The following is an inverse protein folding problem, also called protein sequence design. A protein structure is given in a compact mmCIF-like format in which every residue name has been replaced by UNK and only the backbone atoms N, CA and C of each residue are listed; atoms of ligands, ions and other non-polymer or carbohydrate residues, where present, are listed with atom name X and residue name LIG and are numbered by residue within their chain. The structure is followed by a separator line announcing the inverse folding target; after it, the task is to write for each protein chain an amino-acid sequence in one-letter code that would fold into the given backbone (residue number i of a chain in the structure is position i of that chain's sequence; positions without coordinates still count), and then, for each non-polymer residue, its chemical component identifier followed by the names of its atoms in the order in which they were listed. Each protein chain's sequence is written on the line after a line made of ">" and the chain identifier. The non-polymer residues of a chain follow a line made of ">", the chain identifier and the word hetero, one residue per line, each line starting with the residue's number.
data_IF_416981023146
#
_entry.id   IF_416981023146
#
_cell.length_a   1.000
_cell.length_b   1.000
_cell.length_c   1.000
_cell.angle_alpha   90.00
_cell.angle_beta   90.00
_cell.angle_gamma   90.00
#
_symmetry.space_group_name_H-M   'P 1'
#
loop_
_entity.id
_entity.type
_entity.pdbx_description
1 polymer ?
#
# COMPACT_ATOMS: atom_id res chain seq x y z
N UNK A 1 44.60 -23.56 7.07
CA UNK A 1 44.15 -24.07 7.30
C UNK A 1 43.76 -23.38 8.42
N UNK A 2 42.66 -22.29 8.00
CA UNK A 2 42.04 -21.47 8.80
C UNK A 2 41.11 -20.62 7.76
N UNK A 3 39.22 -21.54 7.78
CA UNK A 3 38.41 -21.11 6.98
C UNK A 3 37.71 -22.05 7.21
N UNK A 4 37.33 -23.18 8.28
CA UNK A 4 35.78 -23.99 7.96
C UNK A 4 35.27 -24.71 9.21
N UNK A 5 35.17 -22.73 9.60
CA UNK A 5 34.21 -23.05 11.01
C UNK A 5 33.33 -21.90 10.85
N UNK A 6 32.54 -21.76 10.04
CA UNK A 6 31.58 -20.99 9.43
C UNK A 6 30.19 -21.70 8.93
N UNK A 7 29.88 -22.61 9.04
CA UNK A 7 28.81 -23.70 8.65
C UNK A 7 28.31 -24.44 9.72
N UNK A 8 28.12 -24.51 10.63
CA UNK A 8 27.38 -25.22 11.54
C UNK A 8 27.55 -24.60 12.94
N UNK A 9 26.19 -23.79 13.41
CA UNK A 9 25.63 -23.65 14.62
C UNK A 9 23.95 -24.14 14.59
N UNK A 10 23.69 -25.16 14.70
CA UNK A 10 21.83 -25.48 14.54
C UNK A 10 21.19 -26.81 15.15
N UNK A 11 22.52 -27.31 15.54
CA UNK A 11 22.14 -28.55 16.52
C UNK A 11 21.72 -28.48 17.83
N UNK A 12 21.91 -27.44 18.86
CA UNK A 12 21.76 -27.79 20.55
C UNK A 12 20.98 -26.89 20.38
N UNK A 13 19.81 -27.08 20.05
CA UNK A 13 18.28 -26.59 21.06
C UNK A 13 17.08 -27.56 20.12
N UNK A 14 17.51 -28.75 20.92
CA UNK A 14 16.31 -29.70 21.00
C UNK A 14 15.46 -29.32 22.88
N UNK A 15 14.97 -29.47 22.96
CA UNK A 15 14.56 -29.19 24.25
C UNK A 15 15.08 -30.90 25.11
N UNK A 16 15.52 -30.99 25.70
CA UNK A 16 16.27 -32.19 26.23
C UNK A 16 14.88 -33.06 27.12
N UNK A 17 13.40 -32.73 26.58
CA UNK A 17 12.90 -33.55 27.26
C UNK A 17 12.27 -34.73 25.80
N UNK A 18 12.80 -34.42 24.94
CA UNK A 18 12.33 -35.57 23.24
C UNK A 18 13.48 -36.71 23.57
N UNK A 19 14.25 -36.90 24.35
CA UNK A 19 15.07 -37.71 23.94
C UNK A 19 15.01 -38.95 24.93
N UNK A 20 14.36 -39.71 25.30
CA UNK A 20 14.56 -41.02 26.21
C UNK A 20 13.38 -42.01 24.84
N UNK A 21 13.83 -41.84 24.09
CA UNK A 21 13.69 -43.14 22.76
C UNK A 21 14.56 -43.93 22.65
N UNK A 22 15.32 -44.92 23.01
CA UNK A 22 16.61 -45.93 22.13
C UNK A 22 16.59 -46.34 21.10
N UNK A 23 17.13 -46.08 20.06
CA UNK A 23 17.30 -46.64 19.34
C UNK A 23 16.15 -46.10 17.90
N UNK A 24 16.70 -44.32 17.32
CA UNK A 24 16.28 -43.97 16.01
C UNK A 24 17.16 -43.85 15.32
N UNK A 25 17.00 -44.24 14.11
CA UNK A 25 18.10 -44.10 12.90
C UNK A 25 18.25 -42.87 12.53
N UNK A 26 19.66 -42.79 12.02
CA UNK A 26 20.40 -41.41 11.99
C UNK A 26 19.26 -40.49 10.73
N UNK A 27 18.85 -41.46 9.50
CA UNK A 27 17.79 -40.75 8.93
C UNK A 27 16.73 -39.99 9.38
N UNK A 28 16.05 -40.47 10.52
CA UNK A 28 14.92 -40.24 11.56
C UNK A 28 15.33 -38.99 11.99
N UNK A 29 16.72 -39.05 12.56
CA UNK A 29 16.76 -37.53 13.62
C UNK A 29 16.98 -36.52 12.38
N UNK A 30 17.54 -36.77 11.14
CA UNK A 30 17.72 -35.74 10.68
C UNK A 30 16.37 -35.23 10.21
N UNK A 31 15.31 -35.99 9.98
CA UNK A 31 13.76 -35.99 9.54
C UNK A 31 13.23 -34.75 10.23
N UNK A 32 13.23 -35.41 11.43
CA UNK A 32 12.52 -34.97 13.08
C UNK A 32 13.25 -33.01 13.12
N UNK A 33 14.66 -33.14 12.89
CA UNK A 33 15.07 -31.67 12.78
C UNK A 33 14.63 -30.75 11.89
N UNK A 34 14.37 -31.57 10.92
CA UNK A 34 13.83 -30.33 9.62
C UNK A 34 12.41 -30.27 9.74
N UNK A 35 11.83 -31.29 10.59
CA UNK A 35 10.60 -30.94 10.44
C UNK A 35 10.56 -29.90 12.06
N UNK A 36 10.83 -30.33 13.02
CA UNK A 36 10.77 -29.29 14.10
C UNK A 36 10.85 -28.06 13.88
N UNK A 37 12.03 -27.68 13.05
CA UNK A 37 12.61 -26.34 12.34
C UNK A 37 11.49 -25.56 11.49
N UNK A 38 10.71 -26.45 10.55
CA UNK A 38 9.77 -25.79 10.10
C UNK A 38 8.38 -25.63 10.84
N UNK A 39 8.37 -26.53 11.88
CA UNK A 39 7.45 -26.06 12.80
C UNK A 39 7.78 -24.45 13.51
N UNK A 40 8.12 -24.54 13.98
CA UNK A 40 8.88 -22.86 14.55
C UNK A 40 9.00 -22.13 13.67
N UNK A 41 9.19 -22.24 12.57
CA UNK A 41 9.40 -21.03 11.41
C UNK A 41 7.77 -20.66 10.81
N UNK A 42 7.25 -21.72 11.24
CA UNK A 42 5.34 -21.41 11.20
C UNK A 42 4.97 -20.88 12.42
N UNK A 43 5.39 -21.03 13.56
CA UNK A 43 4.90 -20.47 14.72
C UNK A 43 5.19 -19.12 14.84
N UNK A 44 6.88 -18.65 14.54
CA UNK A 44 6.98 -17.80 13.88
C UNK A 44 6.34 -16.26 13.30
N UNK A 45 6.20 -16.98 12.11
CA UNK A 45 5.35 -16.24 11.30
C UNK A 45 3.96 -16.06 11.84
N UNK A 46 3.25 -17.11 12.30
CA UNK A 46 2.24 -17.01 13.17
C UNK A 46 2.03 -15.83 13.87
N UNK A 47 3.28 -15.89 14.73
CA UNK A 47 3.39 -14.53 15.97
C UNK A 47 3.55 -13.24 15.45
N UNK A 48 4.43 -13.33 14.16
CA UNK A 48 4.32 -11.80 13.66
C UNK A 48 3.05 -11.61 12.76
N UNK A 49 2.25 -12.42 12.00
CA UNK A 49 0.84 -12.05 11.43
C UNK A 49 0.10 -11.77 12.48
N UNK A 50 0.03 -11.97 13.69
CA UNK A 50 -0.96 -11.57 14.84
C UNK A 50 -1.01 -10.36 15.49
N UNK A 51 0.75 -10.04 15.42
CA UNK A 51 1.37 -8.75 16.43
C UNK A 51 1.00 -7.85 14.86
N UNK A 52 1.61 -7.95 13.72
CA UNK A 52 1.00 -7.18 12.72
C UNK A 52 -0.13 -6.63 12.57
N UNK A 53 -1.09 -7.62 12.31
CA UNK A 53 -2.16 -7.94 12.45
C UNK A 53 -3.30 -6.90 13.26
N UNK A 54 -2.52 -7.02 14.30
CA UNK A 54 -3.45 -6.34 15.88
C UNK A 54 -3.04 -4.81 15.73
N UNK A 55 -1.90 -4.47 15.56
CA UNK A 55 -1.49 -3.17 15.22
C UNK A 55 -2.34 -2.50 14.10
N UNK A 56 -2.28 -3.11 12.81
CA UNK A 56 -3.26 -2.53 11.69
C UNK A 56 -4.69 -2.35 11.66
N UNK A 57 -4.90 -3.21 12.23
CA UNK A 57 -6.73 -3.23 12.99
C UNK A 57 -7.06 -2.04 14.04
N UNK A 58 -6.02 -1.81 15.02
CA UNK A 58 -5.83 -0.98 15.75
C UNK A 58 -6.46 0.63 14.99
N UNK A 59 -5.09 0.81 14.24
CA UNK A 59 -5.54 2.19 12.84
C UNK A 59 -6.14 2.14 12.21
N UNK A 60 -6.69 0.66 11.89
CA UNK A 60 -7.96 0.86 10.65
C UNK A 60 -9.18 1.57 11.49
N UNK A 61 -9.63 1.41 12.61
CA UNK A 61 -10.86 1.34 13.60
C UNK A 61 -10.29 2.82 13.89
N UNK A 62 -9.65 3.20 14.17
CA UNK A 62 -9.06 4.87 14.40
C UNK A 62 -9.55 5.31 13.34
N UNK A 63 -9.39 5.15 12.03
CA UNK A 63 -9.41 5.60 10.77
C UNK A 63 -11.13 5.63 10.43
N UNK A 64 -11.42 4.30 10.64
CA UNK A 64 -12.91 3.99 10.00
C UNK A 64 -13.37 4.96 11.13
N UNK A 65 -13.48 5.04 12.27
CA UNK A 65 -14.50 5.67 12.73
C UNK A 65 -14.44 7.28 13.42
N UNK A 66 -12.99 7.76 13.21
CA UNK A 66 -13.04 8.93 12.89
C UNK A 66 -13.30 10.02 11.44
N UNK A 67 -13.25 9.38 10.33
CA UNK A 67 -13.30 9.85 9.30
C UNK A 67 -14.54 10.06 8.83
N UNK A 68 -15.21 9.50 9.28
CA UNK A 68 -16.84 9.58 8.71
C UNK A 68 -17.17 10.30 9.71
N UNK A 69 -17.10 10.75 11.17
CA UNK A 69 -17.12 11.43 11.86
C UNK A 69 -17.13 12.78 11.61
N UNK A 70 -15.74 13.08 10.94
CA UNK A 70 -15.23 14.31 10.74
C UNK A 70 -16.08 15.09 9.24
N UNK A 71 -15.82 14.03 8.35
CA UNK A 71 -16.88 14.61 7.38
C UNK A 71 -18.63 14.95 7.46
N UNK A 72 -19.15 14.52 8.43
CA UNK A 72 -20.05 14.88 9.01
C UNK A 72 -20.52 16.29 9.43
N UNK A 73 -19.40 16.14 10.50
CA UNK A 73 -19.05 17.31 11.46
C UNK A 73 -19.49 18.67 10.13
N UNK A 74 -18.45 18.25 9.05
CA UNK A 74 -17.92 19.30 8.32
C UNK A 74 -19.51 19.49 7.58
N UNK A 75 -20.55 18.38 6.99
CA UNK A 75 -21.83 19.02 6.58
C UNK A 75 -22.12 19.85 6.77
N UNK A 76 -22.48 20.14 8.11
CA UNK A 76 -23.16 21.18 8.79
C UNK A 76 -22.69 22.44 8.72
N UNK A 77 -21.53 23.01 7.88
CA UNK A 77 -20.95 23.92 7.76
C UNK A 77 -21.84 25.43 7.67
N UNK A 78 -23.07 25.14 6.69
CA UNK A 78 -23.37 26.21 6.28
C UNK A 78 -24.27 27.10 7.23
N UNK A 79 -24.51 25.94 8.48
CA UNK A 79 -25.79 26.20 9.65
C UNK A 79 -24.38 26.98 10.56
N UNK A 80 -23.76 26.54 10.37
CA UNK A 80 -22.22 26.76 11.73
C UNK A 80 -21.54 26.86 11.30
N UNK A 81 -20.80 28.20 10.49
CA UNK A 81 -20.00 28.54 9.55
C UNK A 81 -18.71 28.62 11.14
N UNK A 82 -18.85 28.39 11.99
CA UNK A 82 -17.61 28.52 13.29
C UNK A 82 -17.13 27.18 12.96
N UNK A 83 -17.54 26.02 12.07
CA UNK A 83 -16.72 24.40 12.00
C UNK A 83 -16.01 25.03 10.88
N UNK A 84 -16.34 25.89 10.36
CA UNK A 84 -15.13 25.86 9.34
C UNK A 84 -13.89 26.71 9.75
N UNK A 85 -14.16 27.78 10.76
CA UNK A 85 -12.92 28.16 11.01
C UNK A 85 -12.48 27.03 12.06
N UNK A 86 -13.01 26.66 12.97
CA UNK A 86 -12.16 25.38 14.01
C UNK A 86 -11.67 24.47 13.33
N UNK A 87 -12.33 24.08 12.06
CA UNK A 87 -11.00 23.01 10.73
C UNK A 87 -10.07 23.47 10.39
N UNK A 88 -9.81 25.08 9.68
CA UNK A 88 -9.07 25.81 9.36
C UNK A 88 -7.17 25.55 10.42
N UNK A 89 -8.00 25.83 11.72
CA UNK A 89 -6.92 25.91 12.77
C UNK A 89 -6.41 24.66 13.02
N UNK A 90 -7.38 23.42 13.51
CA UNK A 90 -7.33 22.36 13.53
C UNK A 90 -6.01 21.90 12.24
N UNK A 91 -5.93 21.85 10.95
CA UNK A 91 -5.53 21.98 9.64
C UNK A 91 -4.16 22.59 10.01
N UNK A 92 -4.47 23.67 10.60
CA UNK A 92 -3.20 24.68 10.57
C UNK A 92 -1.96 23.93 11.99
N UNK A 93 -2.57 23.78 12.74
CA UNK A 93 -2.11 22.89 13.82
C UNK A 93 -1.72 21.77 13.43
N UNK A 94 -2.27 20.54 12.78
CA UNK A 94 -1.84 19.81 12.21
C UNK A 94 -0.67 19.76 11.27
N UNK A 95 -0.65 20.62 10.72
CA UNK A 95 0.64 20.96 9.75
C UNK A 95 1.58 21.24 10.63
N UNK A 96 1.87 21.78 11.53
CA UNK A 96 3.19 22.60 11.98
C UNK A 96 3.43 21.50 13.22
N UNK A 97 2.90 20.73 13.29
CA UNK A 97 2.64 18.98 14.39
C UNK A 97 3.59 17.92 13.23
N UNK A 98 3.13 17.47 11.99
CA UNK A 98 3.77 16.66 11.04
C UNK A 98 4.85 17.24 11.01
N UNK A 99 4.75 18.16 10.74
CA UNK A 99 6.17 19.51 10.24
C UNK A 99 7.33 18.67 10.98
N UNK A 100 6.76 18.78 12.53
CA UNK A 100 7.70 18.94 13.38
C UNK A 100 7.88 17.29 13.87
N UNK A 101 7.17 16.26 13.61
CA UNK A 101 7.51 14.81 13.69
C UNK A 101 8.39 14.34 12.61
N UNK A 102 8.16 14.67 11.51
CA UNK A 102 8.76 14.12 9.87
C UNK A 102 10.28 14.89 10.73
N UNK A 103 10.53 15.85 11.06
CA UNK A 103 11.92 16.70 11.39
C UNK A 103 12.60 15.38 12.82
N UNK A 104 11.80 15.22 13.61
CA UNK A 104 12.29 14.09 14.45
C UNK A 104 12.22 13.02 14.32
N UNK A 105 11.49 12.22 13.39
CA UNK A 105 11.83 10.88 12.40
C UNK A 105 11.64 10.97 11.23
N UNK A 106 12.72 11.07 10.74
CA UNK A 106 12.46 11.55 9.05
C UNK A 106 12.23 9.64 8.40
N UNK A 107 12.27 8.80 8.62
CA UNK A 107 12.04 7.80 8.22
C UNK A 107 10.70 7.31 7.97
N UNK A 108 9.69 8.60 8.51
CA UNK A 108 8.46 8.07 8.95
C UNK A 108 7.88 8.73 7.61
N UNK A 109 8.69 9.83 6.55
CA UNK A 109 8.04 10.33 5.45
C UNK A 109 7.60 9.88 4.03
N UNK A 110 6.61 10.26 3.44
CA UNK A 110 5.80 9.77 2.59
C UNK A 110 5.31 8.20 2.72
N UNK A 111 5.83 7.10 1.89
CA UNK A 111 5.00 6.38 1.69
C UNK A 111 5.52 4.81 2.87
N UNK A 112 6.59 5.07 2.80
CA UNK A 112 7.11 3.79 4.13
C UNK A 112 7.46 2.34 3.28
N UNK A 113 7.11 2.32 1.82
CA UNK A 113 7.63 1.04 1.31
C UNK A 113 8.99 1.19 0.63
N UNK A 114 9.61 2.20 -0.09
CA UNK A 114 10.84 2.15 -0.52
C UNK A 114 11.94 2.00 0.86
N UNK A 115 11.46 2.88 2.19
CA UNK A 115 12.00 2.88 3.73
C UNK A 115 12.23 0.94 3.93
N UNK A 116 11.50 0.24 4.01
CA UNK A 116 11.19 -1.33 4.02
C UNK A 116 11.58 -1.72 3.20
N UNK A 117 11.90 -1.83 2.18
CA UNK A 117 12.36 -2.25 0.90
C UNK A 117 13.92 -2.37 1.15
N UNK A 118 14.61 -1.32 1.05
CA UNK A 118 15.79 -0.57 1.23
C UNK A 118 16.28 -1.80 3.06
N UNK A 119 15.79 -1.65 3.64
CA UNK A 119 15.94 -2.55 5.52
C UNK A 119 15.95 -3.77 4.85
N UNK A 120 15.06 -4.61 4.14
CA UNK A 120 14.65 -6.42 3.70
C UNK A 120 15.96 -6.27 2.87
N UNK A 121 16.58 -5.75 1.70
CA UNK A 121 17.61 -5.71 0.82
C UNK A 121 19.04 -5.19 1.81
N UNK A 122 18.68 -4.99 3.03
CA UNK A 122 19.79 -5.06 4.03
C UNK A 122 20.61 -3.55 3.46
N UNK A 123 20.01 -2.64 2.88
CA UNK A 123 20.84 -1.44 2.59
C UNK A 123 20.73 0.02 3.73
N UNK A 124 19.43 -0.58 4.51
CA UNK A 124 18.99 0.39 5.50
C UNK A 124 19.20 -0.52 6.80
N UNK A 125 19.99 -0.24 8.22
CA UNK A 125 20.23 -1.11 9.11
C UNK A 125 19.44 0.09 10.48
N UNK A 126 18.55 -0.20 10.79
CA UNK A 126 17.43 0.23 12.10
C UNK A 126 17.63 -0.54 13.08
N UNK A 127 18.47 0.61 14.27
CA UNK A 127 18.20 -0.42 15.63
C UNK A 127 16.88 -0.71 16.31
N UNK A 128 17.13 -1.43 17.09
CA UNK A 128 15.54 -1.74 18.17
C UNK A 128 14.80 -0.16 18.77
N UNK A 129 15.91 0.61 19.49
CA UNK A 129 15.73 1.87 19.95
C UNK A 129 14.47 3.31 18.34
N UNK A 130 15.19 2.73 17.72
CA UNK A 130 14.32 3.50 16.51
C UNK A 130 13.19 3.14 15.91
N UNK A 131 13.01 1.89 15.91
CA UNK A 131 11.62 0.66 15.49
C UNK A 131 10.68 1.24 16.64
N UNK A 132 10.92 1.87 17.86
CA UNK A 132 9.84 2.05 18.77
C UNK A 132 9.81 3.42 18.68
N UNK A 133 10.34 4.08 17.56
CA UNK A 133 10.14 5.73 17.83
C UNK A 133 9.28 5.62 16.65
N UNK A 134 9.76 5.25 15.46
CA UNK A 134 9.19 4.45 13.45
C UNK A 134 7.79 4.55 14.19
N UNK A 135 7.43 3.12 14.75
CA UNK A 135 6.21 2.77 14.68
C UNK A 135 4.47 3.65 15.61
N UNK A 136 5.03 4.33 16.00
CA UNK A 136 3.79 5.29 16.94
C UNK A 136 3.99 6.73 16.15
N UNK A 137 5.14 7.05 15.99
CA UNK A 137 5.34 8.24 14.82
C UNK A 137 4.60 8.13 13.72
N UNK A 138 4.82 7.04 12.89
CA UNK A 138 3.97 6.31 11.57
C UNK A 138 2.59 6.49 11.81
N UNK A 139 2.38 5.73 12.83
CA UNK A 139 0.35 5.74 13.27
C UNK A 139 -0.29 6.89 13.80
N UNK A 140 0.21 7.69 14.33
CA UNK A 140 -0.26 8.88 14.46
C UNK A 140 -0.12 10.39 13.36
N UNK A 141 1.45 9.88 12.77
CA UNK A 141 1.47 10.57 11.57
C UNK A 141 1.25 10.70 10.37
N UNK A 142 0.65 9.21 10.19
CA UNK A 142 -0.66 8.66 9.36
C UNK A 142 -1.77 9.33 9.56
N UNK A 143 -2.48 8.78 10.70
CA UNK A 143 -3.47 9.30 11.15
C UNK A 143 -3.84 10.50 11.29
N UNK A 144 -3.18 11.82 10.97
CA UNK A 144 -3.45 13.31 11.84
C UNK A 144 -3.56 13.60 9.70
N UNK A 145 -2.20 13.34 9.22
CA UNK A 145 -2.07 13.81 7.75
C UNK A 145 -3.85 13.13 6.66
N UNK A 146 -4.18 11.74 6.54
CA UNK A 146 -5.57 10.78 6.47
C UNK A 146 -6.71 12.13 6.52
N UNK A 147 -7.04 11.79 8.03
CA UNK A 147 -7.95 12.79 8.81
C UNK A 147 -8.00 14.02 8.00
N UNK A 148 -6.39 14.78 8.24
CA UNK A 148 -6.37 15.86 7.54
C UNK A 148 -7.19 16.34 6.01
N UNK A 149 -7.84 15.20 5.58
CA UNK A 149 -8.04 15.19 4.18
C UNK A 149 -7.28 15.20 2.77
N UNK A 150 -5.79 14.98 3.42
CA UNK A 150 -4.91 14.97 2.07
C UNK A 150 -5.10 13.87 1.19
N UNK A 151 -4.99 13.49 -0.14
CA UNK A 151 -4.86 12.53 -0.92
C UNK A 151 -4.14 11.71 -0.52
N UNK A 152 -3.64 10.88 0.56
CA UNK A 152 -2.83 9.97 1.10
C UNK A 152 -3.60 8.71 1.69
N UNK A 153 -2.55 7.64 0.65
CA UNK A 153 -3.35 5.67 0.94
C UNK A 153 -3.03 5.87 2.65
N UNK A 154 -3.55 4.97 3.49
CA UNK A 154 -3.10 4.73 4.34
C UNK A 154 -2.09 3.11 4.32
N UNK A 155 -2.12 2.16 3.15
CA UNK A 155 -1.60 1.31 2.81
C UNK A 155 0.16 1.06 2.89
N UNK A 156 0.64 2.19 2.44
CA UNK A 156 2.13 2.32 2.81
C UNK A 156 2.87 2.36 4.02
N UNK A 157 1.85 3.37 4.60
CA UNK A 157 2.11 3.18 6.26
C UNK A 157 1.65 2.12 6.70
N UNK A 158 1.13 1.02 6.33
CA UNK A 158 0.50 -0.33 6.71
C UNK A 158 1.90 -1.38 6.84
N UNK A 159 2.22 -1.27 5.60
CA UNK A 159 3.58 -2.03 5.33
C UNK A 159 4.24 -1.57 6.16
N UNK A 160 4.79 -0.47 6.45
CA UNK A 160 5.97 0.13 7.06
C UNK A 160 5.67 -0.33 8.79
N UNK A 161 4.76 -0.14 8.83
CA UNK A 161 4.43 -0.50 10.77
C UNK A 161 4.25 -2.25 11.11
N UNK A 162 3.37 -2.46 9.90
CA UNK A 162 3.48 -3.81 10.11
C UNK A 162 5.25 -4.68 9.59
N UNK A 163 6.10 -3.76 8.87
CA UNK A 163 7.53 -4.60 9.17
C UNK A 163 8.29 -3.91 10.19
N UNK A 164 7.73 -2.44 10.80
CA UNK A 164 8.47 -2.74 12.20
C UNK A 164 8.08 -3.31 13.70
N UNK A 165 6.87 -3.22 13.30
CA UNK A 165 6.05 -4.53 14.38
C UNK A 165 6.64 -6.15 14.40
N UNK A 166 7.21 -6.23 13.24
CA UNK A 166 7.94 -7.69 13.02
C UNK A 166 8.98 -7.42 13.48
N UNK A 167 9.79 -6.15 13.20
CA UNK A 167 11.46 -6.02 13.69
C UNK A 167 11.79 -5.80 15.05
N UNK A 168 10.17 -5.63 16.05
CA UNK A 168 10.04 -5.19 17.53
C UNK A 168 10.07 -6.73 18.15
N UNK A 169 9.26 -8.00 17.41
CA UNK A 169 8.71 -8.91 17.82
C UNK A 169 10.05 -10.14 17.29
N UNK A 170 10.45 -9.53 16.33
CA UNK A 170 11.77 -10.51 16.13
C UNK A 170 13.01 -10.46 17.06
N UNK A 171 13.03 -9.23 17.79
CA UNK A 171 14.32 -8.99 18.60
C UNK A 171 14.16 -9.83 20.03
N UNK A 172 12.71 -10.18 20.54
CA UNK A 172 12.54 -10.94 21.55
C UNK A 172 12.56 -12.56 21.15
N UNK A 173 13.04 -12.74 20.06
CA UNK A 173 13.94 -14.08 19.51
C UNK A 173 14.80 -14.46 18.73
N UNK A 174 16.22 -13.88 19.54
CA UNK A 174 17.15 -13.47 19.11
C UNK A 174 17.51 -14.54 19.09
N UNK A 175 17.51 -15.98 19.60
CA UNK A 175 17.95 -17.43 19.61
C UNK A 175 17.94 -18.16 18.93
N UNK A 176 16.53 -17.59 17.89
CA UNK A 176 15.75 -18.52 16.89
C UNK A 176 16.04 -18.13 15.39
N UNK A 177 17.10 -18.34 14.89
CA UNK A 177 17.30 -19.11 13.74
C UNK A 177 16.98 -18.20 12.47
N UNK A 178 16.74 -17.03 12.44
CA UNK A 178 16.71 -16.69 10.52
C UNK A 178 16.62 -14.85 10.31
N UNK A 179 17.32 -14.80 9.38
CA UNK A 179 17.90 -13.53 9.12
C UNK A 179 16.52 -12.28 9.65
N UNK A 180 16.51 -11.04 10.39
CA UNK A 180 15.57 -10.24 10.42
C UNK A 180 14.91 -9.71 9.55
N UNK A 181 15.65 -10.18 8.26
CA UNK A 181 14.96 -9.49 7.53
C UNK A 181 14.13 -10.08 6.35
N UNK A 182 13.98 -11.31 7.19
CA UNK A 182 12.68 -12.55 5.96
C UNK A 182 11.91 -11.78 7.12
N UNK A 183 11.78 -11.49 8.83
CA UNK A 183 10.64 -10.94 9.57
C UNK A 183 10.50 -10.01 8.81
N UNK A 184 11.33 -8.74 8.82
CA UNK A 184 10.77 -7.86 8.10
C UNK A 184 9.84 -7.98 6.99
N UNK A 185 9.97 -8.72 5.84
CA UNK A 185 9.62 -8.54 4.83
C UNK A 185 8.04 -9.30 5.38
N UNK A 186 8.16 -10.63 6.01
CA UNK A 186 6.49 -11.03 6.64
C UNK A 186 5.85 -10.01 7.05
N UNK A 187 6.62 -9.49 7.92
CA UNK A 187 5.56 -8.27 8.90
C UNK A 187 5.07 -7.10 7.53
N UNK A 188 5.92 -6.89 6.45
CA UNK A 188 5.18 -6.05 5.77
C UNK A 188 4.38 -6.48 4.91
N UNK A 189 4.37 -8.02 4.57
CA UNK A 189 2.96 -8.74 3.42
C UNK A 189 1.76 -8.77 4.56
N UNK A 190 2.54 -9.27 6.04
CA UNK A 190 0.83 -9.37 7.08
C UNK A 190 0.50 -7.83 6.91
N UNK A 191 0.79 -7.21 7.17
CA UNK A 191 0.48 -5.16 7.71
C UNK A 191 -0.06 -4.70 5.88
N UNK A 192 0.35 -5.14 4.67
CA UNK A 192 -0.43 -5.40 3.53
C UNK A 192 -1.98 -5.88 3.40
N UNK A 193 -1.62 -7.25 4.00
CA UNK A 193 -2.84 -8.24 4.03
C UNK A 193 -3.96 -7.53 4.90
N UNK A 194 -3.47 -7.17 6.30
CA UNK A 194 -4.37 -6.49 7.43
C UNK A 194 -5.31 -5.19 6.63
N UNK A 195 -4.22 -4.59 6.12
CA UNK A 195 -4.95 -2.93 5.37
C UNK A 195 -5.95 -3.64 4.23
N UNK A 196 -5.89 -4.42 3.70
CA UNK A 196 -6.47 -4.68 2.16
C UNK A 196 -7.39 -6.01 2.05
N UNK A 197 -7.19 -6.66 2.68
CA UNK A 197 -7.76 -8.26 3.20
C UNK A 197 -7.90 -8.92 1.78
N UNK A 198 -6.35 -9.21 1.55
CA UNK A 198 -5.75 -9.51 0.33
C UNK A 198 -4.31 -10.38 0.71
N UNK A 199 -4.53 -11.75 0.89
CA UNK A 199 -3.46 -12.47 1.37
C UNK A 199 -2.75 -12.88 0.23
N UNK A 200 -3.14 -13.44 -0.89
CA UNK A 200 -2.54 -13.32 -1.89
C UNK A 200 -2.13 -12.59 -2.62
N UNK A 201 -2.13 -11.47 -2.61
CA UNK A 201 -1.27 -10.34 -2.94
C UNK A 201 -0.20 -9.89 -2.10
N UNK A 202 -0.66 -10.04 -0.48
CA UNK A 202 0.55 -9.79 0.51
C UNK A 202 1.97 -11.15 0.20
N UNK A 203 1.62 -12.11 -0.43
CA UNK A 203 2.61 -12.77 -0.43
C UNK A 203 3.03 -12.15 -2.10
N UNK A 204 2.53 -12.17 -2.83
CA UNK A 204 2.96 -11.68 -4.52
C UNK A 204 4.02 -10.35 -4.34
N UNK A 205 3.85 -9.01 -3.62
CA UNK A 205 4.05 -8.31 -2.79
C UNK A 205 5.74 -8.41 -2.51
N UNK A 206 6.18 -9.17 -1.66
CA UNK A 206 7.25 -9.50 -0.85
C UNK A 206 8.39 -9.98 -2.43
N UNK A 207 7.63 -10.54 -3.22
CA UNK A 207 8.45 -11.08 -4.49
C UNK A 207 8.77 -10.14 -5.73
N UNK A 208 7.27 -8.98 -5.56
CA UNK A 208 7.38 -8.66 -6.82
C UNK A 208 8.67 -7.05 -6.21
N UNK A 209 8.22 -6.84 -5.26
CA UNK A 209 8.60 -5.56 -4.83
C UNK A 209 9.61 -5.43 -3.98
N UNK A 210 9.75 -6.52 -2.70
CA UNK A 210 10.53 -6.35 -1.98
C UNK A 210 11.89 -7.14 -2.85
N UNK A 211 11.85 -7.53 -3.60
CA UNK A 211 12.94 -8.59 -4.67
C UNK A 211 13.85 -9.15 -3.47
N UNK A 212 12.96 -10.03 -2.89
CA UNK A 212 13.36 -11.13 -1.43
C UNK A 212 13.54 -12.27 -2.63
N UNK A 213 14.69 -13.17 -2.45
CA UNK A 213 15.07 -14.43 -2.89
C UNK A 213 14.81 -15.18 -1.82
N UNK A 214 13.34 -15.93 -1.28
CA UNK A 214 13.19 -16.76 -0.52
C UNK A 214 13.40 -18.42 -0.63
N UNK A 215 14.08 -18.72 0.40
CA UNK A 215 13.91 -20.32 0.48
C UNK A 215 12.51 -20.34 0.83
N UNK A 216 12.68 -22.00 0.96
CA UNK A 216 11.15 -22.60 1.07
C UNK A 216 10.89 -22.60 2.79
N UNK A 217 11.86 -22.18 3.55
CA UNK A 217 11.46 -21.61 5.27
C UNK A 217 11.19 -20.26 5.21
N UNK A 218 11.83 -19.52 4.16
CA UNK A 218 11.19 -17.87 4.23
C UNK A 218 9.90 -17.72 3.94
N UNK A 219 9.94 -18.59 3.14
CA UNK A 219 7.92 -18.61 2.00
C UNK A 219 7.31 -18.90 2.76
N UNK A 220 7.74 -20.06 4.24
CA UNK A 220 6.68 -20.50 4.93
C UNK A 220 6.31 -19.30 6.10
N UNK A 221 7.23 -18.52 6.51
CA UNK A 221 6.91 -17.51 7.44
C UNK A 221 6.48 -16.34 7.10
N UNK A 222 6.56 -16.26 5.57
CA UNK A 222 5.74 -15.21 5.00
C UNK A 222 3.95 -15.83 4.56
N UNK A 223 3.80 -16.83 4.30
CA UNK A 223 2.78 -17.21 4.23
C UNK A 223 1.74 -17.45 5.67
N UNK A 224 2.91 -17.91 6.33
CA UNK A 224 1.93 -18.27 7.66
C UNK A 224 1.67 -16.89 7.96
N UNK A 225 2.67 -15.62 8.52
CA UNK A 225 2.35 -14.36 8.93
C UNK A 225 1.06 -13.75 8.14
N UNK A 226 0.97 -13.40 6.44
CA UNK A 226 -0.18 -13.09 5.62
C UNK A 226 -1.32 -13.79 5.82
N UNK A 227 -1.48 -15.37 6.22
CA UNK A 227 -2.70 -16.55 6.57
C UNK A 227 -3.48 -15.97 8.21
N UNK A 228 -2.35 -15.96 8.65
CA UNK A 228 -3.10 -15.43 10.28
C UNK A 228 -3.12 -13.84 10.55
N UNK A 229 -2.58 -12.90 9.46
CA UNK A 229 -3.09 -11.51 9.56
C UNK A 229 -4.59 -11.31 9.06
N UNK A 230 -4.86 -12.08 8.27
CA UNK A 230 -6.31 -12.41 7.20
C UNK A 230 -6.77 -12.63 8.37
N UNK A 231 -6.59 -13.93 8.99
CA UNK A 231 -7.82 -14.25 9.81
C UNK A 231 -8.08 -13.65 11.07
N UNK A 232 -7.40 -13.03 11.61
CA UNK A 232 -7.38 -11.37 12.55
C UNK A 232 -7.85 -10.58 12.28
N UNK A 233 -7.89 -9.70 10.90
CA UNK A 233 -8.41 -9.49 10.53
C UNK A 233 -9.90 -9.16 10.23
N UNK A 234 -10.28 -10.25 9.68
CA UNK A 234 -11.66 -10.77 9.25
C UNK A 234 -12.48 -11.24 10.97
N UNK A 235 -11.30 -11.57 11.94
CA UNK A 235 -12.13 -11.73 13.13
C UNK A 235 -12.71 -10.11 13.42
N UNK A 236 -11.89 -9.16 13.03
CA UNK A 236 -12.27 -7.88 13.69
C UNK A 236 -13.20 -7.23 12.52
N UNK A 237 -13.15 -7.16 11.67
CA UNK A 237 -14.40 -6.34 10.73
C UNK A 237 -14.98 -7.26 10.11
N UNK A 238 -14.82 -8.62 10.08
CA UNK A 238 -15.97 -9.41 9.29
C UNK A 238 -15.62 -10.12 7.98
N UNK A 239 -15.93 -11.19 7.26
CA UNK A 239 -15.99 -11.47 5.74
C UNK A 239 -16.42 -10.39 4.68
N UNK A 240 -15.75 -9.32 5.13
CA UNK A 240 -15.92 -8.10 4.15
C UNK A 240 -15.28 -7.78 3.07
N UNK A 241 -15.54 -7.43 1.86
CA UNK A 241 -14.48 -7.19 0.40
C UNK A 241 -14.40 -5.12 0.64
N UNK A 242 -13.42 -4.88 0.46
CA UNK A 242 -13.14 -3.27 0.37
C UNK A 242 -13.65 -2.87 -0.51
N UNK A 243 -14.46 -3.45 -1.66
CA UNK A 243 -14.98 -2.66 -2.79
C UNK A 243 -16.07 -3.90 -3.36
N UNK A 244 -17.09 -3.55 -2.74
CA UNK A 244 -18.12 -4.69 -2.97
C UNK A 244 -19.02 -4.52 -4.41
N UNK A 245 -18.00 -5.37 -5.68
CA UNK A 245 -18.70 -4.87 -6.75
C UNK A 245 -19.22 -6.09 -7.23
N UNK A 246 -20.61 -6.27 -6.70
CA UNK A 246 -21.48 -7.21 -6.72
C UNK A 246 -21.40 -8.02 -8.26
N UNK A 247 -21.63 -7.01 -9.18
CA UNK A 247 -22.12 -7.16 -10.28
C UNK A 247 -21.51 -6.68 -11.61
N UNK A 248 -20.36 -7.25 -11.72
CA UNK A 248 -19.00 -6.96 -12.52
C UNK A 248 -18.59 -8.10 -13.26
N UNK A 249 -19.21 -8.20 -14.75
CA UNK A 249 -18.97 -9.39 -15.65
C UNK A 249 -17.81 -9.18 -16.82
N UNK A 250 -16.98 -10.23 -16.85
CA UNK A 250 -15.59 -9.74 -17.88
C UNK A 250 -16.51 -9.80 -19.45
N UNK A 251 -16.06 -8.66 -19.79
CA UNK A 251 -16.73 -8.62 -21.59
C UNK A 251 -16.46 -10.03 -22.24
N UNK A 252 -17.70 -10.14 -23.25
CA UNK A 252 -17.64 -10.83 -23.98
C UNK A 252 -16.68 -11.26 -24.88
N UNK A 253 -16.35 -12.52 -25.62
CA UNK A 253 -14.94 -12.65 -25.99
C UNK A 253 -14.82 -11.74 -27.25
N UNK A 254 -15.56 -11.44 -27.46
CA UNK A 254 -16.03 -10.36 -29.55
C UNK A 254 -15.12 -9.76 -28.73
N UNK A 255 -15.31 -8.82 -27.59
CA UNK A 255 -15.06 -7.52 -27.11
C UNK A 255 -13.31 -7.48 -26.19
N UNK A 256 -12.90 -8.73 -26.51
CA UNK A 256 -11.66 -9.26 -25.52
C UNK A 256 -10.47 -8.23 -26.49
N UNK A 257 -10.37 -7.95 -27.40
CA UNK A 257 -9.14 -6.84 -27.64
C UNK A 257 -9.44 -5.55 -27.37
N UNK A 258 -10.41 -4.94 -26.48
CA UNK A 258 -10.48 -4.14 -25.24
C UNK A 258 -9.60 -4.20 -24.20
N UNK A 259 -8.93 -5.50 -23.89
CA UNK A 259 -8.22 -5.28 -22.62
C UNK A 259 -6.86 -5.12 -22.92
N UNK A 260 -5.69 -4.87 -24.08
CA UNK A 260 -4.87 -4.51 -24.78
C UNK A 260 -4.85 -3.21 -24.54
N UNK A 261 -5.94 -2.89 -25.26
CA UNK A 261 -5.81 -1.24 -25.32
C UNK A 261 -6.45 -0.43 -24.45
N UNK A 262 -6.81 -1.06 -23.29
CA UNK A 262 -7.03 -0.45 -21.89
C UNK A 262 -5.57 -0.42 -21.29
N UNK A 263 -4.78 -1.51 -21.40
CA UNK A 263 -3.54 -1.93 -20.61
C UNK A 263 -2.39 -0.05 -21.47
N UNK A 264 -2.75 -0.71 -22.53
CA UNK A 264 -1.75 0.46 -23.55
C UNK A 264 -2.60 2.14 -22.83
N UNK A 265 -3.45 2.33 -22.71
CA UNK A 265 -4.32 3.81 -22.04
C UNK A 265 -3.63 4.06 -20.42
N UNK A 266 -3.81 3.22 -19.75
CA UNK A 266 -3.19 2.97 -18.48
C UNK A 266 -1.94 2.96 -18.45
N UNK A 267 -1.04 2.39 -19.11
CA UNK A 267 -0.01 1.99 -19.36
C UNK A 267 0.75 3.47 -19.54
N UNK A 268 0.23 4.31 -21.17
CA UNK A 268 0.92 5.90 -20.97
C UNK A 268 0.49 6.79 -19.82
N UNK A 269 -0.78 6.31 -19.55
CA UNK A 269 -1.33 7.47 -18.22
C UNK A 269 -0.84 7.70 -17.13
N UNK A 270 -0.56 6.11 -16.40
CA UNK A 270 0.35 6.28 -15.61
C UNK A 270 1.84 6.54 -15.37
N UNK A 271 2.60 6.71 -16.60
CA UNK A 271 4.25 7.01 -17.17
C UNK A 271 3.63 8.42 -16.98
N UNK A 272 3.11 8.91 -17.04
CA UNK A 272 1.94 10.35 -17.25
C UNK A 272 2.31 11.09 -16.24
N UNK A 273 1.45 10.41 -14.90
CA UNK A 273 1.24 10.54 -13.65
C UNK A 273 2.57 10.73 -12.84
N UNK A 274 3.70 9.32 -12.86
CA UNK A 274 4.97 9.02 -12.24
C UNK A 274 5.87 9.86 -13.07
N UNK A 275 5.83 10.76 -13.92
CA UNK A 275 6.95 11.63 -14.36
C UNK A 275 6.52 13.17 -13.55
N UNK A 276 5.29 13.32 -13.59
CA UNK A 276 4.42 14.15 -12.67
C UNK A 276 4.86 14.34 -11.42
N UNK A 277 4.62 13.60 -11.06
CA UNK A 277 5.20 12.54 -9.32
C UNK A 277 6.00 12.88 -8.72
N UNK A 278 7.22 12.59 -9.66
CA UNK A 278 8.78 13.04 -9.51
C UNK A 278 8.91 14.48 -9.32
N UNK A 279 8.41 14.88 -10.80
CA UNK A 279 8.77 16.38 -11.42
C UNK A 279 8.36 17.61 -10.30
N UNK A 280 7.03 17.08 -9.73
CA UNK A 280 6.31 18.04 -8.57
C UNK A 280 7.31 17.70 -7.02
N UNK A 281 8.04 16.45 -6.93
CA UNK A 281 9.26 16.64 -5.94
C UNK A 281 9.84 17.53 -6.31
N UNK A 282 10.96 17.00 -6.95
CA UNK A 282 11.84 18.06 -7.54
C UNK A 282 11.79 19.71 -7.57
N UNK A 283 10.83 19.83 -8.55
CA UNK A 283 10.50 21.48 -8.46
C UNK A 283 10.24 21.71 -6.94
N UNK A 284 9.44 21.39 -5.95
CA UNK A 284 8.80 21.75 -4.56
C UNK A 284 10.94 21.39 -4.21
N UNK A 285 11.84 20.47 -3.76
CA UNK A 285 12.91 20.56 -3.33
C UNK A 285 14.12 21.93 -4.12
N UNK A 286 13.22 22.63 -5.16
CA UNK A 286 14.43 23.29 -5.52
C UNK A 286 13.86 25.02 -5.23
N UNK A 287 12.27 25.20 -5.46
CA UNK A 287 11.45 26.24 -5.64
C UNK A 287 10.94 26.75 -3.91
N UNK A 288 11.29 25.82 -3.61
CA UNK A 288 10.10 25.87 -2.21
C UNK A 288 10.87 26.80 -0.90
N UNK A 289 10.31 27.95 -0.67
CA UNK A 289 11.01 28.47 0.30
C UNK A 289 10.70 28.31 1.97
N UNK A 290 9.52 27.25 1.99
CA UNK A 290 8.95 27.10 3.15
C UNK A 290 9.94 26.40 3.72
N UNK A 291 10.25 26.36 5.13
CA UNK A 291 10.93 25.27 5.99
C UNK A 291 9.83 23.76 6.23
N UNK A 292 10.70 22.70 6.31
CA UNK A 292 10.23 21.31 6.29
C UNK A 292 8.43 21.54 7.24
N UNK A 293 8.78 22.57 8.25
CA UNK A 293 7.85 22.49 9.20
C UNK A 293 6.57 22.86 8.88
N UNK A 294 6.82 23.78 7.85
CA UNK A 294 5.51 24.16 7.04
C UNK A 294 5.10 23.67 5.70
N UNK A 295 5.72 22.62 5.47
CA UNK A 295 5.41 22.77 3.74
C UNK A 295 4.42 22.14 3.45
N UNK A 296 3.72 21.77 4.43
CA UNK A 296 2.58 20.71 4.30
C UNK A 296 1.33 21.31 4.21
N UNK A 297 1.51 23.02 5.09
CA UNK A 297 0.18 23.94 4.82
C UNK A 297 -0.40 23.63 3.86
N UNK A 298 0.33 24.32 2.85
CA UNK A 298 -0.36 24.69 1.44
C UNK A 298 -1.41 23.18 1.40
N UNK A 299 -0.94 21.99 0.91
CA UNK A 299 -1.90 20.98 0.90
C UNK A 299 -3.07 20.75 1.73
N UNK A 300 -2.92 21.68 2.98
CA UNK A 300 -3.57 21.37 4.12
C UNK A 300 -4.49 22.01 3.31
N UNK A 301 -4.54 23.31 3.49
CA UNK A 301 -5.23 24.76 2.80
C UNK A 301 -6.36 23.77 1.83
N UNK A 302 -5.63 23.53 0.94
CA UNK A 302 -5.70 23.02 -0.60
C UNK A 302 -7.06 21.74 0.09
N UNK A 303 -7.03 20.70 0.71
CA UNK A 303 -7.68 19.44 1.54
C UNK A 303 -8.83 20.94 2.01
N UNK A 304 -8.53 21.89 3.16
CA UNK A 304 -9.60 22.41 3.36
C UNK A 304 -10.89 22.77 2.46
N UNK A 305 -10.47 23.99 1.16
CA UNK A 305 -11.33 24.43 0.18
C UNK A 305 -12.06 22.98 -0.52
N UNK A 306 -11.29 22.07 -0.89
CA UNK A 306 -11.82 21.21 -1.54
C UNK A 306 -12.78 20.11 0.10
N UNK A 307 -12.88 20.52 0.79
CA UNK A 307 -13.93 19.55 1.71
C UNK A 307 -15.32 20.32 2.07
N UNK A 308 -15.04 21.73 1.13
CA UNK A 308 -16.47 22.11 0.68
C UNK A 308 -16.67 22.27 -0.47
N UNK A 309 -15.98 22.22 -1.50
CA UNK A 309 -16.32 22.37 -3.26
C UNK A 309 -16.56 21.20 -3.58
N UNK A 310 -15.41 20.09 -2.69
CA UNK A 310 -15.60 18.44 -3.52
C UNK A 310 -15.18 17.35 -2.78
N UNK A 311 -16.03 17.19 -2.11
CA UNK A 311 -15.25 16.30 -0.61
C UNK A 311 -14.77 15.31 -1.09
N UNK A 312 -15.33 14.27 -2.29
CA UNK A 312 -15.07 13.20 -2.70
C UNK A 312 -13.59 13.37 -2.96
N UNK A 313 -12.82 14.10 -3.38
CA UNK A 313 -11.93 13.62 -3.96
C UNK A 313 -10.39 13.55 -2.70
N UNK A 314 -11.11 14.04 -1.61
CA UNK A 314 -10.21 14.01 0.02
C UNK A 314 -10.31 12.39 -0.07
N UNK A 315 -8.82 12.37 0.93
CA UNK A 315 -8.25 11.01 1.38
C UNK A 315 -7.96 10.43 0.39
N UNK A 316 -7.51 8.94 0.68
CA UNK A 316 -7.11 7.56 -0.02
C UNK A 316 -7.98 7.49 -1.37
N UNK A 317 -9.23 8.06 -1.71
CA UNK A 317 -10.50 7.53 -2.38
C UNK A 317 -10.95 6.40 -2.38
N UNK A 318 -11.09 5.39 -1.49
CA UNK A 318 -11.72 4.64 -0.86
C UNK A 318 -12.91 4.60 -1.06
N UNK A 319 -14.22 5.64 -0.08
CA UNK A 319 -15.73 6.15 -0.41
C UNK A 319 -15.72 6.46 -2.17
N UNK A 320 -14.48 7.39 -2.79
CA UNK A 320 -15.08 7.82 -4.53
C UNK A 320 -14.84 6.20 -5.20
N UNK A 321 -14.09 5.32 -4.68
CA UNK A 321 -14.21 4.29 -5.65
C UNK A 321 -15.49 3.37 -5.72
N UNK A 322 -15.85 3.40 -4.10
CA UNK A 322 -17.62 3.12 -3.56
C UNK A 322 -18.44 3.70 -4.62
N UNK A 323 -18.35 5.00 -4.89
CA UNK A 323 -19.35 5.70 -5.36
C UNK A 323 -19.24 5.79 -7.01
N UNK A 324 -18.39 5.46 -7.03
CA UNK A 324 -18.28 5.28 -8.52
C UNK A 324 -18.93 4.18 -9.62
N UNK A 325 -19.18 3.21 -8.50
CA UNK A 325 -20.14 2.11 -8.82
C UNK A 325 -21.70 2.35 -8.76
N UNK A 326 -21.92 3.15 -8.62
CA UNK A 326 -23.57 3.54 -7.79
C UNK A 326 -23.83 5.10 -8.51
N UNK A 327 -22.75 5.34 -9.81
CA UNK A 327 -23.19 6.25 -10.18
C UNK A 327 -24.53 6.23 -11.50
N UNK A 328 -25.23 6.82 -11.62
CA UNK A 328 -26.33 6.24 -12.67
C UNK A 328 -26.39 8.15 -12.93
N UNK A 329 -27.21 7.92 -14.78
CA UNK A 329 -26.87 8.88 -15.17
C UNK A 329 -27.04 9.00 -16.83
N UNK A 330 -26.84 10.07 -18.06
CA UNK A 330 -26.41 9.22 -19.04
C UNK A 330 -25.04 9.51 -19.02
N UNK A 331 -24.90 8.85 -20.47
CA UNK A 331 -23.25 8.44 -20.62
C UNK A 331 -22.41 9.74 -20.63
N UNK A 332 -23.21 10.79 -21.84
CA UNK A 332 -22.30 12.39 -21.15
C UNK A 332 -22.39 13.16 -20.60
N UNK A 333 -23.38 13.26 -19.27
CA UNK A 333 -23.44 13.67 -18.06
C UNK A 333 -22.17 13.26 -17.22
N UNK A 334 -22.17 12.12 -17.18
CA UNK A 334 -21.27 11.03 -16.16
C UNK A 334 -20.15 11.49 -17.26
N UNK A 335 -19.24 11.43 -18.83
CA UNK A 335 -18.22 11.71 -19.21
C UNK A 335 -17.89 12.70 -18.64
N UNK A 336 -18.51 13.90 -18.97
CA UNK A 336 -17.98 15.31 -17.75
C UNK A 336 -17.55 15.06 -16.82
N UNK A 337 -18.47 14.94 -15.79
CA UNK A 337 -18.20 14.72 -14.51
C UNK A 337 -16.66 13.70 -14.27
N UNK A 338 -16.91 13.24 -14.72
CA UNK A 338 -15.32 11.70 -14.51
C UNK A 338 -14.12 12.68 -15.09
N UNK A 339 -14.18 13.20 -16.33
CA UNK A 339 -13.08 14.16 -16.66
C UNK A 339 -12.54 15.18 -15.76
N UNK A 340 -13.61 15.86 -14.68
CA UNK A 340 -13.31 16.94 -13.78
C UNK A 340 -13.09 16.38 -12.79
N UNK A 341 -13.86 15.28 -12.33
CA UNK A 341 -12.98 14.44 -11.04
C UNK A 341 -11.44 13.93 -11.24
N UNK A 342 -11.44 13.19 -12.31
CA UNK A 342 -10.29 13.00 -12.76
C UNK A 342 -8.81 14.04 -12.62
N UNK A 343 -9.42 14.84 -13.02
CA UNK A 343 -8.22 16.15 -12.96
C UNK A 343 -8.50 16.63 -11.45
N UNK A 344 -8.79 16.99 -11.00
CA UNK A 344 -9.32 17.26 -9.79
C UNK A 344 -8.40 16.65 -8.75
N UNK A 345 -8.82 14.95 -8.89
CA UNK A 345 -8.37 13.88 -7.95
C UNK A 345 -6.52 14.14 -8.35
N UNK A 346 -5.82 13.82 -9.64
CA UNK A 346 -4.54 13.55 -9.75
C UNK A 346 -4.08 14.85 -9.58
N UNK A 347 -4.49 16.09 -9.57
CA UNK A 347 -3.76 17.45 -8.89
C UNK A 347 -3.59 17.21 -7.35
N UNK A 348 -4.64 16.96 -7.31
CA UNK A 348 -4.50 17.13 -5.31
C UNK A 348 -3.89 16.07 -5.03
N UNK A 349 -3.77 14.86 -5.50
CA UNK A 349 -3.01 13.39 -5.30
C UNK A 349 -1.52 13.97 -5.14
N UNK A 350 -1.04 14.72 -6.32
CA UNK A 350 0.21 15.22 -6.88
C UNK A 350 0.86 16.41 -5.21
N UNK A 351 -0.19 16.92 -5.38
CA UNK A 351 0.01 18.16 -4.62
C UNK A 351 -0.31 18.25 -3.13
N UNK A 352 -0.75 16.81 -2.90
CA UNK A 352 -0.90 16.60 -1.38
C UNK A 352 1.22 15.62 -0.70
N UNK A 353 1.06 14.65 -1.96
CA UNK A 353 2.41 14.01 -2.14
C UNK A 353 3.75 14.94 -1.57
N UNK A 354 3.80 16.10 -2.02
CA UNK A 354 4.60 17.71 -1.81
C UNK A 354 4.97 17.53 -0.37
N UNK A 355 4.29 17.68 0.20
CA UNK A 355 4.17 17.61 1.82
C UNK A 355 5.37 16.48 2.10
N UNK A 356 5.48 15.54 1.65
CA UNK A 356 6.70 14.49 2.52
C UNK A 356 6.31 14.31 4.09
N UNK A 357 5.24 13.99 4.08
CA UNK A 357 4.41 13.83 5.48
C UNK A 357 3.95 12.28 5.22
N UNK A 358 4.18 11.15 6.53
CA UNK A 358 3.27 9.91 6.75
C UNK A 358 2.02 10.11 5.62
N UNK A 359 2.00 8.76 4.89
CA UNK A 359 1.14 8.77 3.96
C UNK A 359 1.56 8.23 2.65
N UNK A 360 0.86 7.21 1.69
CA UNK A 360 0.99 6.52 0.97
C UNK A 360 0.49 6.81 -0.70
N UNK A 361 0.88 6.61 -1.53
CA UNK A 361 0.21 6.72 -3.02
C UNK A 361 -0.11 5.62 -3.46
N UNK A 362 -0.28 4.34 -2.77
CA UNK A 362 -1.14 3.08 -3.72
C UNK A 362 -1.85 3.54 -3.75
N UNK A 363 -3.28 4.17 -2.41
CA UNK A 363 -4.73 4.08 -2.49
C UNK A 363 -4.71 5.42 -3.85
N UNK A 364 -4.36 6.53 -3.63
CA UNK A 364 -4.31 7.51 -4.51
C UNK A 364 -4.30 6.81 -5.86
N UNK A 365 -3.38 6.01 -6.15
CA UNK A 365 -3.01 5.41 -7.44
C UNK A 365 -4.33 4.66 -7.76
N UNK A 366 -4.86 3.84 -7.23
CA UNK A 366 -5.90 2.82 -7.57
C UNK A 366 -7.49 3.42 -7.63
N UNK A 367 -7.53 4.67 -6.83
CA UNK A 367 -8.57 5.65 -7.20
C UNK A 367 -8.31 6.47 -8.50
N UNK A 368 -7.11 6.54 -8.47
CA UNK A 368 -7.28 7.51 -10.35
C UNK A 368 -7.38 6.65 -11.24
N UNK A 369 -6.99 5.78 -11.21
CA UNK A 369 -6.96 4.09 -12.20
C UNK A 369 -8.52 3.79 -12.11
N UNK A 370 -9.17 4.03 -11.22
CA UNK A 370 -10.64 4.03 -11.33
C UNK A 370 -11.60 4.48 -11.94
N UNK A 371 -11.23 5.76 -11.75
CA UNK A 371 -12.06 7.23 -12.13
C UNK A 371 -11.28 6.73 -13.75
N UNK A 372 -9.77 6.69 -14.14
CA UNK A 372 -9.58 6.71 -15.58
C UNK A 372 -10.31 5.17 -16.19
N UNK A 373 -10.40 4.37 -15.45
CA UNK A 373 -11.42 3.29 -15.87
C UNK A 373 -12.85 3.22 -16.29
N UNK A 374 -13.07 3.96 -15.20
CA UNK A 374 -14.80 4.16 -15.25
C UNK A 374 -14.77 5.39 -16.76
N UNK A 375 -14.27 6.26 -16.87
CA UNK A 375 -13.98 7.44 -17.96
C UNK A 375 -13.86 6.50 -19.18
N UNK A 376 -13.17 5.87 -19.71
CA UNK A 376 -12.74 4.65 -20.49
C UNK A 376 -14.00 3.76 -20.68
N UNK A 377 -14.34 3.09 -20.13
CA UNK A 377 -15.66 2.36 -19.69
C UNK A 377 -17.09 3.13 -20.42
N UNK A 378 -17.64 4.74 -20.06
CA UNK A 378 -18.12 5.39 -20.10
C UNK A 378 -18.21 6.22 -20.85
N UNK A 379 -16.58 6.18 -22.05
CA UNK A 379 -16.77 6.75 -23.53
C UNK A 379 -16.52 5.39 -24.47
N UNK A 380 -16.25 4.22 -24.26
CA UNK A 380 -16.85 2.82 -25.14
C UNK A 380 -18.25 2.68 -24.86
N UNK A 381 -19.11 3.10 -23.66
CA UNK A 381 -20.83 2.92 -23.54
C UNK A 381 -21.49 3.65 -24.65
N UNK A 382 -20.90 5.40 -24.22
CA UNK A 382 -21.48 6.56 -25.29
C UNK A 382 -21.20 6.02 -27.15
N UNK A 383 -20.00 5.30 -27.05
CA UNK A 383 -19.83 5.22 -28.70
C UNK A 383 -20.42 3.83 -28.87
N UNK A 384 -21.13 3.08 -28.17
CA UNK A 384 -21.75 2.27 -28.88
C UNK A 384 -21.04 0.44 -28.83
N UNK A 385 -19.57 0.95 -28.49
CA UNK A 385 -19.14 -0.38 -28.69
C UNK A 385 -18.98 -1.94 -27.56
N UNK A 386 -19.35 -1.34 -26.09
CA UNK A 386 -20.08 -2.23 -25.06
C UNK A 386 -21.82 -2.21 -24.69
N UNK A 387 -22.30 -3.21 -24.09
CA UNK A 387 -23.79 -3.33 -23.40
C UNK A 387 -23.18 -2.33 -21.89
N UNK A 388 -24.51 -1.45 -21.94
CA UNK A 388 -24.35 -0.94 -20.32
C UNK A 388 -23.98 -1.68 -19.20
N UNK A 389 -23.95 -2.95 -18.92
CA UNK A 389 -24.08 -3.62 -18.18
C UNK A 389 -22.31 -4.02 -17.66
N UNK A 390 -21.61 -3.25 -19.21
CA UNK A 390 -19.59 -3.77 -18.76
C UNK A 390 -18.86 -2.81 -18.37
N UNK A 391 -19.76 -1.95 -18.80
CA UNK A 391 -18.73 -0.44 -18.42
C UNK A 391 -18.31 -0.47 -17.17
N UNK A 392 -18.88 -0.80 -16.35
CA UNK A 392 -18.40 -0.80 -14.42
C UNK A 392 -17.08 -1.57 -14.28
N UNK A 393 -16.77 -2.32 -14.99
CA UNK A 393 -16.24 -3.19 -15.12
C UNK A 393 -14.71 -2.87 -15.15
N UNK A 394 -14.26 -2.28 -16.14
CA UNK A 394 -13.43 -0.96 -16.71
C UNK A 394 -12.89 0.04 -15.19
N UNK A 395 -14.04 -0.11 -14.53
CA UNK A 395 -12.84 0.37 -13.23
C UNK A 395 -11.92 -0.55 -12.43
N UNK A 396 -12.32 -1.78 -12.34
CA UNK A 396 -11.41 -2.71 -12.13
C UNK A 396 -10.28 -2.66 -13.47
N UNK A 397 -10.14 -2.66 -14.23
CA UNK A 397 -9.17 -2.80 -15.36
C UNK A 397 -8.47 -1.65 -15.37
N UNK A 398 -8.89 -0.76 -15.10
CA UNK A 398 -8.28 0.91 -14.51
C UNK A 398 -7.27 0.70 -13.52
N UNK A 399 -7.83 0.22 -12.45
CA UNK A 399 -7.59 0.16 -11.06
C UNK A 399 -6.05 -0.31 -11.31
N UNK A 400 -6.16 -1.68 -11.89
CA UNK A 400 -4.84 -2.79 -12.43
C UNK A 400 -3.73 -2.45 -13.33
N UNK A 401 -4.03 -1.57 -14.55
CA UNK A 401 -3.65 -1.49 -15.53
C UNK A 401 -3.10 0.19 -15.23
N UNK A 402 -3.06 0.93 -14.34
CA UNK A 402 -2.87 2.27 -13.64
C UNK A 402 -1.60 1.80 -12.13
N UNK A 403 -2.32 1.16 -11.55
CA UNK A 403 -0.83 0.88 -10.74
C UNK A 403 -0.24 -0.13 -10.82
N UNK A 404 -0.16 -1.54 -11.89
CA UNK A 404 0.75 -1.99 -12.25
C UNK A 404 1.97 -1.08 -13.39
N UNK A 405 1.39 -0.33 -14.33
CA UNK A 405 1.93 1.29 -15.00
C UNK A 405 3.58 1.82 -13.96
N UNK A 406 2.34 2.04 -12.53
CA UNK A 406 3.26 2.85 -11.44
C UNK A 406 4.20 1.79 -11.07
N UNK A 407 3.97 0.91 -10.39
CA UNK A 407 4.59 -0.27 -9.86
C UNK A 407 5.62 -0.99 -10.33
N UNK A 408 5.25 -1.72 -11.57
CA UNK A 408 5.67 -2.41 -12.31
C UNK A 408 5.86 -4.07 -11.72
N UNK A 409 4.40 -4.27 -10.72
CA UNK A 409 4.09 -5.28 -10.27
C UNK A 409 2.98 -6.06 -10.42
N UNK A 410 3.11 -6.79 -11.78
CA UNK A 410 2.06 -7.44 -12.28
C UNK A 410 1.03 -8.51 -11.70
N UNK A 411 1.83 -9.51 -10.78
CA UNK A 411 1.49 -10.65 -10.38
C UNK A 411 0.62 -9.61 -9.09
N UNK A 412 1.21 -9.09 -7.72
CA UNK A 412 0.67 -8.06 -6.71
C UNK A 412 -0.24 -7.62 -7.40
N UNK A 413 0.30 -6.62 -8.31
CA UNK A 413 -1.86 -5.52 -8.71
C UNK A 413 -2.82 -5.99 -9.25
N UNK A 414 -2.40 -7.44 -10.08
CA UNK A 414 -3.58 -8.31 -10.14
C UNK A 414 -4.85 -8.61 -9.00
N UNK A 415 -3.58 -9.57 -8.85
CA UNK A 415 -4.27 -10.15 -7.20
C UNK A 415 -4.96 -9.35 -6.39
N UNK A 416 -3.93 -8.16 -5.59
CA UNK A 416 -4.55 -7.06 -4.92
C UNK A 416 -5.68 -6.51 -5.55
N UNK A 417 -6.42 -6.26 -6.35
CA UNK A 417 -7.29 -5.19 -7.12
C UNK A 417 -8.77 -6.27 -6.78
N UNK A 418 -8.06 -7.51 -7.82
CA UNK A 418 -9.00 -8.56 -7.50
C UNK A 418 -9.95 -9.15 -6.14
N UNK A 419 -8.86 -9.47 -4.92
CA UNK A 419 -8.98 -9.91 -3.75
C UNK A 419 -10.04 -8.73 -3.04
N UNK A 420 -9.96 -7.14 -2.91
CA UNK A 420 -10.21 -6.34 -2.73
C UNK A 420 -11.64 -5.79 -3.36
N UNK A 421 -11.94 -6.30 -4.67
CA UNK A 421 -13.01 -6.38 -5.34
C UNK A 421 -13.62 -7.45 -5.45
N UNK A 422 -13.46 -8.57 -4.98
CA UNK A 422 -14.25 -10.02 -5.16
C UNK A 422 -14.38 -9.85 -6.62
N UNK A 423 -14.12 -9.91 -7.69
CA UNK A 423 -14.26 -9.50 -9.24
C UNK A 423 -12.93 -11.00 -9.36
N UNK A 424 -13.09 -12.33 -9.07
CA UNK A 424 -11.92 -13.24 -9.47
C UNK A 424 -12.67 -13.28 -10.80
N UNK A 425 -13.37 -13.49 -11.40
CA UNK A 425 -13.99 -13.63 -13.06
C UNK A 425 -13.14 -12.64 -13.66
N UNK A 426 -12.82 -11.85 -13.78
CA UNK A 426 -11.99 -10.77 -14.32
C UNK A 426 -10.14 -11.01 -14.38
N UNK A 427 -9.91 -11.96 -13.90
CA UNK A 427 -8.97 -12.35 -14.08
C UNK A 427 -7.84 -12.63 -15.21
N UNK A 428 -8.39 -13.13 -16.29
CA UNK A 428 -7.91 -13.24 -17.90
C UNK A 428 -8.09 -11.86 -17.80
N UNK A 429 -8.59 -11.02 -18.08
CA UNK A 429 -8.83 -9.60 -18.73
C UNK A 429 -8.02 -8.54 -17.65
N UNK A 430 -8.51 -8.93 -16.37
CA UNK A 430 -7.18 -8.29 -15.77
C UNK A 430 -5.39 -8.49 -15.86
N UNK A 431 -5.07 -9.58 -15.92
CA UNK A 431 -3.99 -10.35 -16.42
C UNK A 431 -3.74 -9.22 -17.64
N UNK A 432 -4.56 -9.44 -18.85
CA UNK A 432 -3.83 -8.76 -20.07
C UNK A 432 -3.92 -7.22 -19.94
N UNK A 433 -4.57 -6.74 -19.00
CA UNK A 433 -4.55 -5.07 -18.74
C UNK A 433 -3.13 -5.13 -18.39
N UNK A 434 -3.02 -5.97 -16.96
CA UNK A 434 -1.50 -5.77 -16.21
C UNK A 434 -0.20 -5.79 -17.35
N UNK A 435 -0.21 -7.00 -18.01
CA UNK A 435 0.77 -7.20 -18.57
C UNK A 435 1.10 -5.91 -20.11
N UNK A 436 0.19 -5.26 -20.70
CA UNK A 436 0.34 -4.90 -21.87
C UNK A 436 0.78 -3.43 -21.11
N UNK A 437 0.09 -2.91 -19.85
CA UNK A 437 0.11 -1.55 -18.95
C UNK A 437 1.73 -1.93 -18.86
N UNK A 438 2.29 -3.05 -17.98
CA UNK A 438 3.59 -3.01 -18.11
C UNK A 438 4.34 -2.99 -18.97
N UNK A 439 4.21 -3.61 -20.07
CA UNK A 439 4.68 -3.54 -21.53
C UNK A 439 5.09 -2.25 -22.11
N UNK A 440 3.84 -1.22 -22.11
CA UNK A 440 4.00 0.20 -22.66
C UNK A 440 4.85 1.04 -21.68
N UNK A 441 4.64 0.72 -20.44
CA UNK A 441 5.63 1.80 -19.23
C UNK A 441 6.95 1.32 -19.39
N UNK A 442 7.42 0.22 -19.64
CA UNK A 442 8.47 -0.06 -20.18
C UNK A 442 9.32 0.65 -21.52
N UNK A 443 8.47 0.12 -22.20
CA UNK A 443 8.74 0.90 -23.67
C UNK A 443 8.41 2.45 -23.91
N UNK A 444 8.13 3.21 -22.58
CA UNK A 444 8.07 4.77 -22.92
C UNK A 444 9.47 4.97 -21.26
N UNK A 445 10.66 3.71 -21.40
CA UNK A 445 11.45 3.86 -20.43
C UNK A 445 11.47 4.74 -19.21
N UNK A 446 10.03 4.33 -18.26
CA UNK A 446 9.79 5.38 -17.18
C UNK A 446 10.12 4.16 -15.83
N UNK A 447 10.94 4.84 -15.08
CA UNK A 447 11.47 3.56 -14.17
C UNK A 447 9.96 3.49 -13.16
N UNK A 448 10.07 2.43 -12.26
CA UNK A 448 9.20 2.25 -11.45
C UNK A 448 9.48 2.92 -10.30
N UNK A 449 7.82 3.63 -9.59
CA UNK A 449 7.96 4.92 -8.87
C UNK A 449 8.49 4.36 -7.39
N UNK A 450 8.69 3.65 -7.04
CA UNK A 450 9.23 3.18 -5.95
C UNK A 450 10.74 3.09 -5.80
N UNK A 451 11.35 2.57 -7.13
CA UNK A 451 12.53 2.58 -7.12
C UNK A 451 13.42 3.92 -7.44
N UNK A 452 12.46 4.86 -7.63
CA UNK A 452 13.36 5.93 -8.12
C UNK A 452 12.76 7.01 -6.73
N UNK A 453 12.33 6.72 -6.00
CA UNK A 453 11.88 6.97 -4.50
C UNK A 453 13.19 6.53 -3.40
N UNK A 454 13.35 5.31 -3.20
CA UNK A 454 14.20 4.67 -2.96
C UNK A 454 15.86 5.16 -3.32
N UNK A 455 15.97 5.61 -4.67
CA UNK A 455 17.29 5.78 -5.27
C UNK A 455 17.48 7.51 -4.44
N UNK A 456 16.27 8.28 -4.70
CA UNK A 456 16.06 9.48 -3.60
C UNK A 456 16.32 9.53 -1.88
N UNK A 457 16.07 8.23 -1.54
CA UNK A 457 16.42 8.15 0.21
C UNK A 457 17.79 7.79 0.11
N UNK A 458 18.53 6.72 -0.71
CA UNK A 458 19.81 6.93 -0.49
C UNK A 458 20.68 8.02 -1.00
N UNK A 459 20.60 9.21 -1.92
CA UNK A 459 21.09 9.69 -2.35
C UNK A 459 20.84 10.81 -0.88
N UNK A 460 19.94 10.79 -0.41
CA UNK A 460 19.84 12.01 0.55
C UNK A 460 20.75 11.54 1.68
N UNK A 461 20.71 10.32 2.28
CA UNK A 461 22.23 10.02 3.27
C UNK A 461 23.13 10.28 3.09
N UNK A 462 23.59 9.89 2.01
CA UNK A 462 24.85 10.22 1.37
C UNK A 462 25.18 11.77 1.71
N UNK A 463 24.63 12.63 1.36
CA UNK A 463 24.66 13.79 1.48
C UNK A 463 24.82 14.40 2.99
N UNK A 464 24.28 13.62 3.97
CA UNK A 464 23.95 14.00 5.28
C UNK A 464 25.05 13.04 6.20
N UNK A 465 26.00 12.20 5.41
CA UNK A 465 27.32 11.55 5.91
C UNK A 465 28.22 12.30 5.43
N UNK A 466 28.58 13.43 4.71
CA UNK A 466 29.61 14.32 4.39
C UNK A 466 29.53 15.57 5.35
#
# INVERSE_FOLDING_TARGET
>A
MRDLRLLLPCTNLIPHYFLHGKHMDRHHKKYWGHWANRVLLAIEGCFIGVAAACVICCFRICMDTAYPRIMHWLSGWQERWWTALVWMLTLIAAARFLGWLVKKVPLISGSGIPQTELMVLGKLHISRHEWLKILPAKFVGCLVSTLGGLSLGREGPCIQMGAATAALVSGLWERFTFSGRIHIAAGAAAGMTAAFGSPVAGVFFVFEEMKTRFTKGGLLVVACAVTISELVTQFVFGFGLIFPFEHFQPLPFIQSWLYPLMGLAMGAAGVAYNKALLGTKNFEALHTPLSQDWRILPPMLAAFVLAFVFPCVLGGGEHLVKELNELAGSPWSLLKFLILLGFVKISFALFSYTGNVPGGILMPMLCIGAVLGALCGQALLAAGFIPAEHWQTFIVYGMVGFFVSMVRVPLTGTALVLEMSGSLYCLPGAAIVALTAYWTANALKCPPVYDSLRAAIVVSRRKNTK
#
